data_IF_077023113892
#
_entry.id   IF_077023113892
#
_cell.length_a   1.000
_cell.length_b   1.000
_cell.length_c   1.000
_cell.angle_alpha   90.00
_cell.angle_beta   90.00
_cell.angle_gamma   90.00
#
_symmetry.space_group_name_H-M   'P 1'
#
loop_
_entity.id
_entity.type
_entity.pdbx_description
1 polymer ?
#
# COMPACT_ATOMS: atom_id res chain seq x y z
N UNK A 1 2.81 8.92 -35.34
CA UNK A 1 2.72 8.17 -34.38
C UNK A 1 2.13 8.64 -33.41
N UNK A 2 1.00 8.67 -32.39
CA UNK A 2 0.12 9.32 -31.28
C UNK A 2 1.23 8.45 -29.88
N UNK A 3 0.95 10.01 -29.72
CA UNK A 3 2.39 9.30 -28.44
C UNK A 3 1.01 8.21 -27.60
N UNK A 4 1.83 7.22 -26.90
CA UNK A 4 1.43 6.43 -25.84
C UNK A 4 0.80 6.99 -24.72
N UNK A 5 -0.02 6.52 -24.06
CA UNK A 5 -0.53 6.99 -22.85
C UNK A 5 0.73 6.80 -21.83
N UNK A 6 0.92 7.54 -20.96
CA UNK A 6 1.52 8.05 -19.92
C UNK A 6 0.90 7.09 -18.54
N UNK A 7 1.75 6.42 -18.12
CA UNK A 7 1.23 6.14 -16.43
C UNK A 7 1.72 7.15 -15.12
N UNK A 8 0.50 7.18 -14.52
CA UNK A 8 0.56 7.78 -13.30
C UNK A 8 0.33 6.68 -12.32
N UNK A 9 1.40 6.51 -11.33
CA UNK A 9 1.40 5.97 -9.90
C UNK A 9 1.15 7.12 -9.01
N UNK A 10 0.15 6.37 -8.20
CA UNK A 10 -0.28 7.02 -7.32
C UNK A 10 -0.17 6.85 -5.77
N UNK A 11 0.19 7.05 -4.90
CA UNK A 11 0.73 6.49 -3.22
C UNK A 11 0.14 7.77 -2.36
N UNK A 12 0.24 7.47 -0.90
CA UNK A 12 0.03 8.06 -0.15
C UNK A 12 0.54 8.87 0.28
N UNK A 13 2.25 8.76 0.24
CA UNK A 13 3.56 9.67 0.34
C UNK A 13 3.81 10.05 2.11
N UNK A 14 4.72 10.40 2.62
CA UNK A 14 5.56 10.37 3.60
C UNK A 14 6.23 11.38 3.67
N UNK A 15 6.42 11.72 5.05
CA UNK A 15 7.35 12.67 5.61
C UNK A 15 8.79 12.55 5.12
N UNK A 16 9.70 13.19 4.25
CA UNK A 16 10.89 13.30 3.73
C UNK A 16 12.22 13.52 5.22
N UNK A 17 11.20 13.98 5.88
CA UNK A 17 12.35 14.76 6.91
C UNK A 17 11.40 14.83 8.37
N UNK A 18 12.15 14.46 9.76
CA UNK A 18 11.38 15.02 10.78
C UNK A 18 10.75 16.20 10.75
N UNK A 19 10.88 17.49 10.40
CA UNK A 19 10.72 18.79 10.11
C UNK A 19 9.34 18.76 9.18
N UNK A 20 9.28 17.38 8.46
CA UNK A 20 7.92 17.76 7.55
C UNK A 20 6.91 16.91 8.26
N UNK A 21 7.42 16.21 9.76
CA UNK A 21 5.92 15.43 10.23
C UNK A 21 5.06 15.80 10.28
N UNK A 22 4.89 16.75 11.15
CA UNK A 22 3.93 18.20 11.62
C UNK A 22 2.95 18.75 10.25
N UNK A 23 3.87 19.10 9.02
CA UNK A 23 2.91 19.09 8.16
C UNK A 23 2.07 18.09 7.20
N UNK A 24 3.00 16.76 6.90
CA UNK A 24 2.54 16.13 6.70
C UNK A 24 1.19 15.64 7.47
N UNK A 25 1.30 15.25 8.41
CA UNK A 25 -0.08 14.99 9.23
C UNK A 25 -1.39 16.48 9.36
N UNK A 26 -0.51 17.20 9.10
CA UNK A 26 -1.69 18.30 8.68
C UNK A 26 -2.53 18.34 7.49
N UNK A 27 -1.94 17.60 6.53
CA UNK A 27 -2.55 17.43 5.88
C UNK A 27 -3.12 15.92 4.81
N UNK A 28 -2.58 15.11 5.47
CA UNK A 28 -3.48 13.70 6.20
C UNK A 28 -4.86 13.97 6.57
N UNK A 29 -4.74 14.88 8.10
CA UNK A 29 -5.83 15.17 8.55
C UNK A 29 -6.88 15.94 8.48
N UNK A 30 -6.59 16.75 7.27
CA UNK A 30 -7.16 17.43 6.18
C UNK A 30 -8.05 17.43 5.82
N UNK A 31 -7.65 15.85 5.62
CA UNK A 31 -8.51 15.06 4.48
C UNK A 31 -9.65 14.62 4.69
N UNK A 32 -11.07 14.90 4.54
CA UNK A 32 -12.20 13.91 4.91
C UNK A 32 -12.81 13.30 4.37
N UNK A 33 -12.10 12.27 3.62
CA UNK A 33 -12.17 11.19 2.89
C UNK A 33 -11.19 10.17 3.72
N UNK A 34 -10.13 10.52 4.58
CA UNK A 34 -9.68 9.46 5.62
C UNK A 34 -10.64 9.69 6.85
N UNK A 35 -10.67 11.07 7.13
CA UNK A 35 -11.14 11.07 8.92
C UNK A 35 -12.41 12.58 8.62
N UNK A 36 -13.87 12.24 9.18
CA UNK A 36 -14.76 13.44 9.51
C UNK A 36 -14.34 13.65 10.98
N UNK A 37 -13.48 14.88 10.93
CA UNK A 37 -13.40 15.62 12.44
C UNK A 37 -14.38 16.42 13.15
N UNK A 38 -15.55 16.04 12.45
CA UNK A 38 -16.81 17.38 12.77
C UNK A 38 -17.53 18.03 11.59
N UNK A 39 -17.93 18.84 11.47
CA UNK A 39 -18.40 20.02 10.42
C UNK A 39 -17.41 20.07 9.49
N UNK A 40 -17.56 20.55 8.16
CA UNK A 40 -16.87 20.81 7.20
C UNK A 40 -15.42 22.00 7.26
N UNK A 41 -16.23 23.27 8.37
CA UNK A 41 -15.39 24.39 8.32
C UNK A 41 -14.53 24.26 9.53
N UNK A 42 -14.95 23.23 10.59
CA UNK A 42 -13.93 23.13 11.89
C UNK A 42 -12.76 21.50 11.33
N UNK A 43 -12.75 21.45 10.00
CA UNK A 43 -11.63 20.18 10.03
C UNK A 43 -10.45 20.21 9.82
N UNK A 44 -9.91 21.47 9.31
CA UNK A 44 -8.29 22.03 9.40
C UNK A 44 -8.19 22.69 10.57
N UNK A 45 -8.57 23.84 11.50
CA UNK A 45 -8.25 23.84 12.77
C UNK A 45 -7.92 22.64 13.45
N UNK A 46 -9.04 21.57 13.67
CA UNK A 46 -9.29 20.16 14.42
C UNK A 46 -7.85 19.49 14.14
N UNK A 47 -7.54 19.27 12.58
CA UNK A 47 -6.46 18.70 11.91
C UNK A 47 -4.55 19.49 12.18
N UNK A 48 -5.19 20.92 12.86
CA UNK A 48 -4.44 21.57 12.84
C UNK A 48 -3.90 21.14 14.45
N UNK A 49 -4.39 20.88 15.25
CA UNK A 49 -4.42 20.87 16.49
C UNK A 49 -4.37 19.06 16.99
N UNK A 50 -4.69 17.87 16.11
CA UNK A 50 -4.08 16.91 16.32
C UNK A 50 -2.89 16.68 15.96
N UNK A 51 -2.47 17.09 14.63
CA UNK A 51 -1.05 17.07 14.05
C UNK A 51 0.08 17.24 14.87
N UNK A 52 -0.74 19.09 15.73
CA UNK A 52 0.55 19.51 16.62
C UNK A 52 1.04 18.46 17.86
N UNK A 53 -0.43 17.70 18.22
CA UNK A 53 -0.69 17.05 19.74
C UNK A 53 0.35 15.77 19.21
N UNK A 54 0.20 14.91 17.78
CA UNK A 54 0.84 13.56 17.44
C UNK A 54 2.15 14.18 16.78
N UNK A 55 2.39 15.05 16.60
CA UNK A 55 3.66 15.53 16.24
C UNK A 55 4.89 14.49 16.51
N UNK A 56 5.09 14.92 18.20
CA UNK A 56 6.31 14.31 18.63
C UNK A 56 6.47 12.35 18.60
N UNK A 57 5.63 11.98 19.28
CA UNK A 57 5.59 10.49 19.00
C UNK A 57 5.58 9.99 17.50
N UNK A 58 5.06 10.92 16.75
CA UNK A 58 5.25 10.24 15.26
C UNK A 58 6.56 10.70 14.84
N UNK A 59 7.13 11.60 15.36
CA UNK A 59 8.93 12.11 14.68
C UNK A 59 9.62 11.18 15.81
N UNK A 60 9.75 10.67 17.17
CA UNK A 60 9.93 9.36 17.87
C UNK A 60 10.17 8.48 16.86
N UNK A 61 9.01 7.92 16.12
CA UNK A 61 8.85 6.45 15.26
C UNK A 61 9.02 6.38 14.30
N UNK A 62 9.39 8.03 13.65
CA UNK A 62 10.20 8.18 12.45
C UNK A 62 12.03 8.12 12.91
N UNK A 63 12.53 8.59 13.63
CA UNK A 63 13.70 8.74 14.29
C UNK A 63 14.22 7.43 14.36
N UNK A 64 13.01 6.27 14.91
CA UNK A 64 13.75 4.81 14.83
C UNK A 64 14.04 4.22 13.54
N UNK A 65 13.16 4.86 12.02
CA UNK A 65 13.60 4.27 11.45
C UNK A 65 14.00 5.17 9.99
N UNK A 66 15.30 5.76 10.41
CA UNK A 66 15.76 6.70 9.81
C UNK A 66 15.39 7.86 9.33
N UNK A 67 14.65 8.70 10.24
CA UNK A 67 14.54 10.13 10.29
C UNK A 67 13.62 10.30 9.09
N UNK A 68 12.97 9.41 8.13
CA UNK A 68 12.53 10.16 7.26
C UNK A 68 11.13 8.88 6.77
N UNK A 69 10.13 8.96 5.90
CA UNK A 69 9.48 7.59 5.39
C UNK A 69 10.36 6.91 3.84
N UNK A 70 10.45 6.04 3.76
CA UNK A 70 11.13 5.61 2.77
C UNK A 70 10.39 5.52 1.32
N UNK A 71 8.81 5.80 2.08
CA UNK A 71 8.17 5.18 0.72
C UNK A 71 8.01 5.95 -0.69
N UNK A 72 8.35 7.08 -0.40
CA UNK A 72 8.85 8.26 -1.46
C UNK A 72 9.98 7.55 -2.51
N UNK A 73 11.04 7.26 -1.72
CA UNK A 73 12.18 6.99 -2.58
C UNK A 73 11.77 5.55 -3.42
N UNK A 74 10.82 4.60 -2.18
CA UNK A 74 10.59 3.76 -2.90
C UNK A 74 9.48 3.73 -4.31
N UNK A 75 8.71 4.35 -4.34
CA UNK A 75 7.89 4.76 -5.43
C UNK A 75 8.66 5.39 -6.97
N UNK A 76 9.37 5.98 -6.57
CA UNK A 76 10.08 6.35 -7.31
C UNK A 76 11.03 5.31 -8.32
N UNK A 77 11.26 4.47 -7.39
CA UNK A 77 12.14 3.32 -7.72
C UNK A 77 11.16 2.23 -8.60
N UNK A 78 10.21 1.91 -8.16
CA UNK A 78 9.12 1.43 -8.86
C UNK A 78 8.54 1.22 -10.08
N UNK A 79 8.18 3.08 -10.11
CA UNK A 79 7.88 3.46 -10.92
C UNK A 79 9.20 3.63 -12.31
N UNK A 80 10.31 3.85 -11.95
CA UNK A 80 11.64 3.58 -12.90
C UNK A 80 11.75 2.12 -13.00
N UNK A 81 11.75 1.48 -12.68
CA UNK A 81 11.29 -0.28 -12.68
C UNK A 81 10.22 -0.17 -13.56
N UNK A 82 9.10 -0.10 -13.57
CA UNK A 82 7.85 -0.30 -14.44
C UNK A 82 8.16 0.53 -15.57
N UNK A 83 9.01 1.37 -15.76
CA UNK A 83 9.10 2.27 -17.46
C UNK A 83 9.97 1.43 -17.68
N UNK A 84 11.21 1.15 -17.18
CA UNK A 84 12.08 0.31 -17.93
C UNK A 84 11.93 -1.07 -18.41
N UNK A 85 10.65 -1.90 -17.93
CA UNK A 85 9.88 -2.93 -18.25
C UNK A 85 8.78 -3.06 -19.70
N UNK A 86 8.21 -1.63 -19.37
CA UNK A 86 7.13 -1.18 -20.43
C UNK A 86 7.86 -0.67 -21.64
N UNK A 87 9.09 -0.32 -21.86
CA UNK A 87 9.99 0.01 -22.86
C UNK A 87 10.67 -1.49 -23.74
N UNK A 88 10.65 -2.21 -22.82
CA UNK A 88 11.40 -3.64 -23.50
C UNK A 88 10.53 -4.50 -24.13
N UNK A 89 11.26 -4.59 -25.55
CA UNK A 89 10.49 -4.71 -26.61
C UNK A 89 9.74 -6.63 -26.76
N UNK A 90 10.61 -6.97 -25.62
CA UNK A 90 11.12 -8.39 -25.04
C UNK A 90 10.99 -8.43 -23.63
N UNK A 91 9.76 -9.60 -23.19
CA UNK A 91 9.79 -10.01 -21.89
C UNK A 91 8.78 -10.76 -21.79
N UNK A 92 8.73 -11.29 -20.55
CA UNK A 92 7.97 -12.56 -20.25
C UNK A 92 6.53 -12.56 -20.25
N UNK A 93 6.28 -11.31 -20.29
CA UNK A 93 4.73 -10.64 -20.83
C UNK A 93 4.79 -10.01 -22.17
N UNK A 94 4.44 -10.42 -23.13
CA UNK A 94 4.26 -9.79 -24.24
C UNK A 94 3.06 -9.06 -24.17
N UNK A 95 2.98 -8.30 -24.99
CA UNK A 95 1.68 -7.12 -25.12
C UNK A 95 2.27 -6.30 -25.66
N UNK A 96 1.30 -5.51 -26.39
CA UNK A 96 1.71 -4.40 -27.17
C UNK A 96 1.77 -3.02 -26.32
N UNK A 97 3.21 -3.06 -25.64
CA UNK A 97 3.52 -2.26 -24.64
C UNK A 97 3.81 -0.62 -25.86
N UNK A 98 3.19 0.25 -25.32
CA UNK A 98 3.73 1.03 -25.86
C UNK A 98 5.00 1.70 -26.15
N UNK A 99 5.59 1.92 -27.51
CA UNK A 99 7.16 2.40 -26.94
C UNK A 99 7.24 3.72 -26.57
N UNK A 100 8.10 4.24 -25.58
CA UNK A 100 8.22 5.41 -25.13
C UNK A 100 6.90 5.68 -24.14
N UNK A 101 6.44 4.92 -23.49
CA UNK A 101 5.71 5.12 -22.09
C UNK A 101 6.20 5.74 -20.91
N UNK A 102 6.25 7.28 -20.44
CA UNK A 102 6.44 7.20 -19.05
C UNK A 102 5.53 7.13 -18.00
N UNK A 103 6.79 6.75 -17.06
CA UNK A 103 6.11 6.52 -15.71
C UNK A 103 6.53 7.66 -14.82
N UNK A 104 5.04 8.59 -13.70
CA UNK A 104 5.18 9.31 -13.14
C UNK A 104 4.61 9.09 -12.13
N UNK A 105 5.07 10.07 -10.83
CA UNK A 105 4.86 9.49 -9.56
C UNK A 105 3.96 10.83 -9.12
N UNK A 106 2.84 10.54 -8.34
CA UNK A 106 2.06 12.01 -7.73
C UNK A 106 2.01 11.31 -6.17
N UNK A 107 1.66 12.06 -5.17
CA UNK A 107 1.61 11.70 -3.82
C UNK A 107 0.03 12.44 -3.54
N UNK A 108 -0.32 11.52 -2.22
CA UNK A 108 -1.75 12.38 -1.89
C UNK A 108 -1.51 13.21 -0.83
N UNK A 109 -0.74 13.23 0.15
CA UNK A 109 -0.53 13.98 1.24
C UNK A 109 1.03 14.68 1.51
N UNK A 110 1.62 14.81 0.49
CA UNK A 110 3.38 14.44 0.62
C UNK A 110 4.04 14.91 -0.49
N UNK A 111 5.05 15.46 -1.23
CA UNK A 111 5.37 16.19 -2.20
C UNK A 111 6.53 14.60 -3.19
N UNK A 112 6.00 14.47 -4.03
CA UNK A 112 5.75 15.33 -5.34
C UNK A 112 3.69 15.21 -4.63
N UNK A 113 2.97 16.25 -4.98
CA UNK A 113 1.70 16.41 -4.60
C UNK A 113 1.10 16.22 -6.22
N UNK A 114 -0.24 15.80 -6.15
CA UNK A 114 -1.14 15.94 -7.42
C UNK A 114 -1.22 16.91 -8.48
N UNK A 115 -1.24 17.95 -7.38
CA UNK A 115 -1.31 19.40 -7.90
C UNK A 115 -0.44 20.09 -8.45
N UNK A 116 0.55 19.52 -8.11
CA UNK A 116 2.27 20.16 -8.69
C UNK A 116 2.55 19.42 -10.03
N UNK A 117 2.12 17.47 -10.30
CA UNK A 117 2.24 16.93 -10.88
C UNK A 117 1.41 16.77 -12.02
N UNK A 118 0.64 17.23 -12.21
CA UNK A 118 -0.61 16.92 -13.38
C UNK A 118 -0.42 18.42 -14.30
N UNK A 119 0.08 19.60 -13.68
CA UNK A 119 0.01 20.85 -14.53
C UNK A 119 1.68 20.57 -15.25
N UNK A 120 2.51 19.85 -14.67
CA UNK A 120 3.87 19.24 -15.30
C UNK A 120 3.56 18.49 -16.34
N UNK A 121 3.14 17.28 -15.99
CA UNK A 121 2.73 16.68 -17.11
C UNK A 121 2.08 17.44 -18.41
N UNK A 122 0.71 17.91 -18.11
CA UNK A 122 0.14 18.94 -18.97
C UNK A 122 0.87 19.47 -19.83
N UNK A 123 2.06 20.29 -18.94
CA UNK A 123 3.16 21.00 -20.24
C UNK A 123 4.22 19.92 -20.61
N UNK A 124 4.21 19.25 -20.58
CA UNK A 124 5.05 17.80 -21.28
C UNK A 124 4.50 17.01 -22.63
N UNK A 125 2.67 17.97 -22.45
CA UNK A 125 2.39 17.26 -23.71
C UNK A 125 1.45 16.25 -23.70
N UNK A 126 1.29 15.62 -22.20
CA UNK A 126 0.99 14.50 -21.81
C UNK A 126 -1.09 14.62 -21.81
N UNK A 127 -1.56 14.16 -22.70
CA UNK A 127 -3.13 14.08 -23.00
C UNK A 127 -3.85 12.89 -22.39
N UNK A 128 -3.21 11.55 -22.38
CA UNK A 128 -3.56 10.33 -21.94
C UNK A 128 -2.86 9.91 -20.75
N UNK A 129 -3.69 9.40 -19.36
CA UNK A 129 -2.75 8.81 -18.43
C UNK A 129 -3.50 7.67 -18.10
N UNK A 130 -2.69 6.39 -17.71
CA UNK A 130 -3.19 4.92 -17.12
C UNK A 130 -2.83 5.84 -15.61
N UNK A 131 -3.63 6.34 -14.59
CA UNK A 131 -3.87 5.88 -13.25
C UNK A 131 -3.61 4.57 -12.66
N UNK A 132 -2.51 4.32 -11.61
CA UNK A 132 -2.15 3.25 -11.31
C UNK A 132 -2.14 3.70 -9.60
N UNK A 133 -3.46 3.03 -8.36
CA UNK A 133 -2.88 3.12 -7.02
C UNK A 133 -2.20 2.29 -6.61
N UNK A 134 -1.20 2.46 -5.91
CA UNK A 134 -0.39 1.85 -5.06
C UNK A 134 -1.03 0.73 -3.95
N UNK A 135 -2.04 0.85 -3.64
CA UNK A 135 -2.85 0.23 -3.07
C UNK A 135 -3.89 -1.02 -3.73
N UNK A 136 -3.33 -2.10 -3.27
CA UNK A 136 -4.44 -3.69 -4.43
C UNK A 136 -5.66 -3.23 -4.06
N UNK A 137 -6.17 -3.06 -2.36
CA UNK A 137 -7.43 -3.31 -2.32
C UNK A 137 -7.93 -1.36 -2.30
N UNK A 138 -9.26 -1.32 -2.48
CA UNK A 138 -9.94 0.02 -3.26
C UNK A 138 -10.65 0.27 -1.19
N UNK A 139 -10.12 1.62 -1.14
CA UNK A 139 -10.98 2.46 -0.46
C UNK A 139 -11.00 3.48 -0.12
N UNK A 140 -11.78 4.46 0.09
CA UNK A 140 -12.76 5.65 -0.25
C UNK A 140 -11.27 6.32 0.29
N UNK A 141 -11.09 6.11 1.54
CA UNK A 141 -9.88 6.73 2.39
C UNK A 141 -8.50 6.44 1.64
N UNK A 142 -8.22 5.44 0.64
CA UNK A 142 -7.01 5.56 -0.12
C UNK A 142 -7.49 6.36 -1.46
N UNK A 143 -7.59 5.16 -2.24
CA UNK A 143 -7.42 5.23 -3.75
C UNK A 143 -8.39 6.13 -4.31
N UNK A 144 -10.01 6.18 -3.58
CA UNK A 144 -10.74 7.29 -3.92
C UNK A 144 -10.40 8.55 -3.66
N UNK A 145 -9.88 8.71 -2.20
CA UNK A 145 -9.30 10.26 -1.57
C UNK A 145 -7.83 10.80 -2.97
N UNK A 146 -7.29 9.76 -3.79
CA UNK A 146 -6.68 10.09 -4.51
C UNK A 146 -6.99 10.56 -6.28
N UNK A 147 -8.17 9.83 -6.24
CA UNK A 147 -8.65 9.97 -7.35
C UNK A 147 -9.53 10.77 -7.61
N UNK A 148 -10.41 11.32 -6.67
CA UNK A 148 -11.35 12.55 -6.22
C UNK A 148 -10.39 13.57 -6.53
N UNK A 149 -8.99 14.22 -6.08
CA UNK A 149 -7.54 15.13 -6.02
C UNK A 149 -7.44 14.96 -7.60
N UNK A 150 -7.14 13.64 -8.31
CA UNK A 150 -6.54 13.54 -9.27
C UNK A 150 -7.48 14.31 -9.91
N UNK A 151 -8.96 14.18 -10.12
CA UNK A 151 -10.15 14.08 -11.08
C UNK A 151 -10.41 15.94 -10.97
N UNK A 152 -10.44 16.40 -9.40
CA UNK A 152 -10.28 17.82 -9.33
C UNK A 152 -9.09 18.80 -10.22
N UNK A 153 -8.44 17.89 -10.20
CA UNK A 153 -6.87 18.90 -10.81
C UNK A 153 -7.03 18.28 -12.35
N UNK A 154 -6.98 17.45 -12.97
CA UNK A 154 -7.01 16.87 -14.68
C UNK A 154 -8.25 17.69 -15.36
N UNK A 155 -9.16 17.77 -14.55
CA UNK A 155 -10.64 18.56 -15.20
C UNK A 155 -9.98 20.00 -15.77
N UNK A 156 -8.99 20.54 -15.21
CA UNK A 156 -8.49 21.82 -15.56
C UNK A 156 -7.54 21.99 -16.77
N UNK A 157 -7.23 21.07 -17.24
CA UNK A 157 -5.95 20.08 -18.16
C UNK A 157 -6.56 20.02 -19.45
N UNK A 158 -7.69 19.33 -19.67
CA UNK A 158 -8.16 18.57 -20.36
C UNK A 158 -7.33 17.10 -20.60
N UNK A 159 -7.01 16.45 -19.55
CA UNK A 159 -5.90 15.26 -19.84
C UNK A 159 -7.05 14.33 -19.45
N UNK A 160 -7.26 12.97 -20.41
CA UNK A 160 -8.15 11.76 -20.17
C UNK A 160 -7.55 11.19 -18.85
N UNK A 161 -8.09 10.49 -18.14
CA UNK A 161 -7.58 9.49 -17.82
C UNK A 161 -8.31 8.35 -17.60
N UNK A 162 -7.72 7.13 -17.53
CA UNK A 162 -8.45 5.89 -17.00
C UNK A 162 -7.80 5.63 -16.01
N UNK A 163 -8.92 4.89 -14.92
CA UNK A 163 -7.95 4.83 -13.57
C UNK A 163 -8.44 3.14 -12.87
N UNK A 164 -7.06 2.14 -12.48
CA UNK A 164 -7.22 1.02 -12.23
C UNK A 164 -7.73 1.33 -10.84
N UNK A 165 -9.25 0.90 -10.23
CA UNK A 165 -9.33 1.38 -8.94
C UNK A 165 -9.25 0.47 -8.16
N UNK A 166 -8.88 -1.10 -8.54
CA UNK A 166 -8.67 -1.91 -7.57
C UNK A 166 -7.67 -3.47 -8.29
N UNK A 167 -6.35 -4.25 -7.50
CA UNK A 167 -5.95 -5.27 -8.31
C UNK A 167 -5.86 -6.31 -6.97
N UNK A 168 -6.47 -6.36 -6.30
CA UNK A 168 -5.98 -7.03 -4.95
C UNK A 168 -5.57 -8.71 -4.80
N UNK A 169 -6.35 -8.93 -6.55
CA UNK A 169 -6.44 -10.41 -6.60
C UNK A 169 -5.66 -10.86 -8.09
N UNK A 170 -5.39 -9.66 -8.61
CA UNK A 170 -4.39 -9.91 -9.56
C UNK A 170 -3.28 -11.15 -9.84
N UNK A 171 -3.25 -12.27 -10.35
CA UNK A 171 -2.65 -13.27 -10.31
C UNK A 171 -0.90 -13.34 -10.19
N UNK A 172 -0.40 -12.21 -10.72
CA UNK A 172 1.02 -11.81 -10.62
C UNK A 172 1.18 -11.15 -9.14
N UNK A 173 0.43 -10.58 -8.69
CA UNK A 173 0.21 -9.72 -7.77
C UNK A 173 0.79 -10.92 -6.68
N UNK A 174 0.06 -12.02 -6.35
CA UNK A 174 -0.33 -12.64 -5.58
C UNK A 174 0.48 -13.73 -5.35
N UNK A 175 1.22 -14.03 -6.72
CA UNK A 175 2.39 -15.11 -6.82
C UNK A 175 3.60 -14.19 -6.49
N UNK A 176 3.93 -12.54 -6.15
CA UNK A 176 5.00 -12.01 -5.85
C UNK A 176 5.08 -12.53 -3.90
N UNK A 177 3.66 -11.99 -3.55
CA UNK A 177 3.46 -12.12 -2.36
C UNK A 177 3.34 -13.33 -1.74
N UNK A 178 3.26 -14.64 -2.78
CA UNK A 178 3.30 -15.88 -1.96
C UNK A 178 5.16 -16.57 -1.97
N UNK A 179 5.65 -15.65 -2.61
CA UNK A 179 7.54 -15.89 -3.06
C UNK A 179 7.52 -15.25 -1.79
N UNK A 180 7.62 -14.09 -1.39
CA UNK A 180 7.90 -13.26 -0.83
C UNK A 180 7.32 -14.07 1.10
N UNK A 181 6.38 -14.20 0.90
CA UNK A 181 6.13 -15.62 2.12
C UNK A 181 6.98 -17.00 1.95
N UNK A 182 7.14 -17.57 1.26
CA UNK A 182 8.09 -18.81 0.99
C UNK A 182 9.46 -18.41 1.43
N UNK A 183 10.25 -17.45 1.05
CA UNK A 183 11.43 -16.34 1.42
C UNK A 183 11.19 -15.79 2.46
N UNK A 184 10.39 -15.79 3.60
CA UNK A 184 10.17 -15.33 5.11
C UNK A 184 9.82 -16.75 6.06
N UNK A 185 9.53 -17.74 5.58
CA UNK A 185 9.51 -19.19 5.94
C UNK A 185 10.65 -19.46 6.34
N UNK A 186 11.62 -19.08 5.68
CA UNK A 186 12.62 -19.67 5.52
C UNK A 186 13.92 -19.62 6.99
N UNK A 187 13.74 -18.57 7.60
CA UNK A 187 14.08 -18.15 8.78
C UNK A 187 13.65 -19.19 9.96
N UNK A 188 12.41 -19.66 9.67
CA UNK A 188 12.20 -20.83 10.65
C UNK A 188 11.96 -22.38 9.82
N UNK A 189 13.42 -22.10 9.14
CA UNK A 189 13.19 -23.61 8.84
C UNK A 189 12.62 -24.27 7.33
N UNK A 190 11.67 -23.33 6.77
CA UNK A 190 11.22 -23.25 5.40
C UNK A 190 10.12 -24.03 5.68
N UNK A 191 9.25 -24.14 4.63
CA UNK A 191 8.13 -25.27 4.08
C UNK A 191 9.04 -27.08 3.97
N UNK A 192 8.45 -27.15 4.91
CA UNK A 192 9.47 -28.89 4.59
C UNK A 192 8.45 -29.43 3.74
N UNK A 193 8.72 -29.51 2.70
CA UNK A 193 8.27 -30.61 1.59
C UNK A 193 8.23 -31.94 1.99
N UNK A 194 9.10 -32.90 3.14
CA UNK A 194 9.42 -33.59 2.89
C UNK A 194 8.85 -34.65 4.16
N UNK A 195 8.04 -33.51 5.26
CA UNK A 195 7.75 -33.94 6.52
C UNK A 195 6.56 -34.35 6.69
N UNK A 196 5.21 -34.04 5.75
CA UNK A 196 3.91 -34.03 6.62
C UNK A 196 3.03 -33.23 7.69
N UNK A 197 4.37 -32.68 8.25
CA UNK A 197 3.97 -31.39 9.16
C UNK A 197 3.67 -30.21 8.88
N UNK A 198 3.02 -29.73 8.74
CA UNK A 198 2.58 -28.06 8.90
C UNK A 198 3.92 -27.38 9.63
N UNK A 199 4.57 -26.49 8.90
CA UNK A 199 5.91 -25.65 9.61
C UNK A 199 4.80 -25.23 11.19
N UNK A 200 5.86 -25.05 12.67
CA UNK A 200 5.23 -24.62 13.58
C UNK A 200 5.39 -23.51 13.36
N UNK A 201 4.90 -22.48 12.18
CA UNK A 201 4.52 -20.88 11.91
C UNK A 201 3.09 -20.75 11.64
N UNK A 202 2.90 -19.94 12.18
CA UNK A 202 1.25 -19.48 11.92
C UNK A 202 1.69 -18.06 11.36
N UNK A 203 1.22 -17.69 10.15
CA UNK A 203 1.04 -16.61 9.26
C UNK A 203 -0.67 -15.78 9.97
N UNK A 204 0.28 -14.51 10.26
CA UNK A 204 -0.73 -13.17 10.45
C UNK A 204 -0.30 -12.30 9.70
N UNK A 205 -1.70 -12.14 8.94
CA UNK A 205 -2.18 -11.17 7.94
C UNK A 205 -3.02 -10.01 8.66
N UNK A 206 -1.77 -8.91 8.80
CA UNK A 206 -1.70 -7.37 8.81
C UNK A 206 -1.83 -6.74 8.16
N UNK A 207 -3.50 -6.19 7.83
CA UNK A 207 -3.58 -5.06 7.49
C UNK A 207 -4.06 -3.72 7.91
N UNK A 208 -3.74 -2.50 7.42
CA UNK A 208 -4.77 -1.10 7.89
C UNK A 208 -5.98 -1.41 8.38
N UNK A 209 -6.36 -0.97 9.20
CA UNK A 209 -7.54 -0.81 10.10
C UNK A 209 -8.43 0.50 9.76
N UNK A 210 -9.58 0.26 9.38
CA UNK A 210 -10.46 1.69 8.82
C UNK A 210 -11.85 1.45 9.80
N UNK A 211 -12.11 3.05 10.25
CA UNK A 211 -13.04 3.45 11.13
C UNK A 211 -14.43 1.99 10.05
N UNK A 212 -15.30 1.40 10.88
CA UNK A 212 -16.60 0.72 10.94
C UNK A 212 -17.67 1.62 10.25
N UNK A 213 -17.85 2.73 9.88
CA UNK A 213 -18.37 3.30 9.48
C UNK A 213 -18.19 3.29 7.91
N UNK A 214 -16.99 3.28 7.41
CA UNK A 214 -16.63 3.33 6.11
C UNK A 214 -17.14 2.34 5.80
N UNK A 215 -17.27 1.09 6.49
CA UNK A 215 -17.46 -0.59 5.77
C UNK A 215 -19.12 -0.45 5.64
N UNK A 216 -19.18 0.19 6.85
CA UNK A 216 -21.12 0.21 6.85
C UNK A 216 -21.78 0.92 5.68
N UNK A 217 -20.80 2.07 5.26
CA UNK A 217 -21.27 3.11 4.33
C UNK A 217 -20.93 2.52 2.73
N UNK A 218 -20.59 0.98 2.66
CA UNK A 218 -20.12 0.33 1.56
C UNK A 218 -18.88 0.13 1.24
N UNK A 219 -17.81 0.80 1.56
CA UNK A 219 -16.52 0.35 1.33
C UNK A 219 -15.84 -1.17 1.16
N UNK A 220 -15.29 -1.40 0.24
CA UNK A 220 -14.95 -3.24 -0.29
C UNK A 220 -14.09 -3.49 0.38
N UNK A 221 -13.36 -2.70 1.05
CA UNK A 221 -12.30 -2.79 1.73
C UNK A 221 -11.45 -4.44 2.06
N UNK A 222 -12.54 -4.52 3.26
CA UNK A 222 -12.62 -5.85 3.76
C UNK A 222 -12.53 -6.74 3.52
N UNK A 223 -13.40 -6.54 2.43
CA UNK A 223 -13.94 -8.06 1.30
C UNK A 223 -12.89 -8.33 0.14
N UNK A 224 -11.93 -7.20 -0.34
CA UNK A 224 -10.93 -7.37 -0.97
C UNK A 224 -9.62 -7.67 -0.61
N UNK A 225 -9.67 -7.61 1.02
CA UNK A 225 -8.43 -7.61 2.24
C UNK A 225 -8.41 -9.51 1.64
N UNK A 226 -9.93 -9.69 2.11
CA UNK A 226 -10.16 -11.44 2.29
C UNK A 226 -9.91 -11.89 1.12
N UNK A 227 -10.32 -11.50 -0.16
CA UNK A 227 -9.96 -11.72 -1.39
C UNK A 227 -8.92 -12.08 -1.63
N UNK A 228 -7.52 -11.08 -1.52
CA UNK A 228 -6.56 -11.40 -1.56
C UNK A 228 -5.82 -12.54 -0.48
N UNK A 229 -6.20 -12.44 0.51
CA UNK A 229 -6.11 -14.04 1.21
C UNK A 229 -6.16 -15.25 0.81
N UNK A 230 -7.68 -15.22 0.13
CA UNK A 230 -8.11 -16.40 -0.37
C UNK A 230 -7.33 -16.94 -1.89
N UNK A 231 -6.77 -15.99 -2.62
CA UNK A 231 -6.09 -15.98 -3.45
C UNK A 231 -4.47 -16.80 -3.10
N UNK A 232 -4.42 -16.16 -1.76
CA UNK A 232 -2.89 -16.31 -1.39
C UNK A 232 -2.97 -17.99 -0.90
N UNK A 233 -3.68 -18.16 0.22
CA UNK A 233 -4.22 -19.72 0.69
C UNK A 233 -4.36 -20.65 -0.28
N UNK A 234 -5.26 -20.48 -1.30
CA UNK A 234 -5.16 -21.34 -2.72
C UNK A 234 -3.81 -21.79 -3.30
N UNK A 235 -2.76 -20.99 -2.53
CA UNK A 235 -1.04 -21.36 -3.77
C UNK A 235 -0.59 -21.87 -2.37
N UNK A 236 -0.84 -22.09 -0.81
CA UNK A 236 -0.02 -21.73 -0.12
C UNK A 236 -0.57 -22.60 1.41
N UNK A 237 -0.86 -23.90 1.58
CA UNK A 237 -1.36 -24.65 3.07
C UNK A 237 -0.39 -24.34 3.92
N UNK A 238 -0.74 -23.12 4.82
CA UNK A 238 -0.84 -22.86 6.30
C UNK A 238 -1.60 -22.23 6.97
N UNK A 239 -1.34 -22.51 8.58
CA UNK A 239 -2.47 -21.91 9.62
C UNK A 239 -2.33 -20.37 9.55
N UNK A 240 -3.44 -19.36 9.31
CA UNK A 240 -3.79 -17.86 9.28
C UNK A 240 -4.68 -17.77 9.73
N UNK A 241 -4.37 -16.37 10.37
CA UNK A 241 -5.45 -15.30 10.90
C UNK A 241 -5.27 -14.40 10.50
N UNK A 242 -6.19 -13.45 10.46
CA UNK A 242 -6.32 -11.57 10.12
C UNK A 242 -6.26 -11.22 11.20
N UNK A 243 -5.53 -9.84 11.00
CA UNK A 243 -6.15 -8.59 12.07
C UNK A 243 -5.63 -6.99 11.85
N UNK A 244 -5.52 -6.38 12.46
CA UNK A 244 -5.75 -4.48 11.35
C UNK A 244 -5.30 -3.80 12.48
N UNK A 245 -4.05 -3.03 11.82
CA UNK A 245 -2.92 -2.46 12.37
C UNK A 245 -3.26 -0.98 12.41
N UNK A 246 -2.71 -0.56 13.55
CA UNK A 246 -2.91 1.34 13.00
C UNK A 246 -4.19 1.89 13.55
N UNK A 247 -4.76 1.72 14.84
CA UNK A 247 -6.19 2.28 15.65
C UNK A 247 -5.82 3.46 15.79
N UNK A 248 -6.46 4.38 15.67
CA UNK A 248 -6.21 5.43 16.28
C UNK A 248 -7.67 6.53 16.53
N UNK A 249 -7.41 7.09 17.82
CA UNK A 249 -8.75 8.00 18.19
C UNK A 249 -9.70 7.09 18.32
N UNK A 250 -10.95 7.86 18.66
CA UNK A 250 -11.75 7.72 19.83
C UNK A 250 -13.52 7.25 18.88
N UNK A 251 -13.10 6.21 17.72
CA UNK A 251 -14.17 5.55 16.53
C UNK A 251 -13.40 4.44 16.46
N UNK A 252 -15.08 3.68 16.21
CA UNK A 252 -14.96 2.26 16.24
C UNK A 252 -13.86 1.71 14.87
N UNK A 253 -13.08 1.02 15.32
CA UNK A 253 -12.37 0.19 13.85
C UNK A 253 -12.95 -0.80 13.69
N UNK A 254 -12.30 -1.58 12.31
CA UNK A 254 -12.48 -2.75 12.11
C UNK A 254 -11.16 -3.62 12.79
N UNK A 255 -11.82 -4.92 13.13
CA UNK A 255 -10.43 -5.88 14.37
C UNK A 255 -11.03 -6.99 13.98
N UNK A 256 -10.48 -8.19 14.18
CA UNK A 256 -9.52 -7.82 16.02
C UNK A 256 -8.19 -6.52 15.67
N UNK A 257 -7.70 -5.98 16.23
CA UNK A 257 -6.44 -5.23 16.54
C UNK A 257 -4.85 -6.50 15.79
N UNK A 258 -4.26 -5.97 15.96
CA UNK A 258 -3.21 -6.79 15.47
C UNK A 258 -2.32 -7.05 16.80
N UNK A 259 -2.35 -6.24 17.93
CA UNK A 259 -1.85 -6.33 19.74
C UNK A 259 -2.79 -7.40 20.13
N UNK A 260 -4.14 -7.43 20.03
CA UNK A 260 -4.73 -8.66 20.31
C UNK A 260 -4.48 -9.69 20.05
N UNK A 261 -4.65 -9.64 18.45
CA UNK A 261 -4.68 -11.20 17.86
C UNK A 261 -2.88 -11.88 18.09
N UNK A 262 -1.74 -11.21 18.52
CA UNK A 262 -0.33 -11.00 18.82
C UNK A 262 -0.64 -12.14 20.42
N UNK A 263 -1.68 -11.57 21.29
CA UNK A 263 -1.92 -12.05 22.88
C UNK A 263 -2.56 -13.34 22.53
N UNK A 264 -3.49 -13.38 21.56
CA UNK A 264 -4.79 -14.81 21.55
C UNK A 264 -3.58 -15.85 20.92
N UNK A 265 -2.92 -15.55 19.83
CA UNK A 265 -1.79 -16.77 19.81
C UNK A 265 -1.31 -17.52 20.41
N UNK A 266 -0.48 -16.34 21.17
CA UNK A 266 0.26 -16.51 22.45
C UNK A 266 -0.48 -17.52 23.25
N UNK A 267 -1.86 -17.05 24.21
CA UNK A 267 -2.26 -18.24 24.79
C UNK A 267 -2.40 -19.20 23.94
N UNK A 268 -2.86 -19.65 22.72
CA UNK A 268 -2.79 -20.77 22.24
C UNK A 268 -1.70 -21.34 21.82
N UNK A 269 -0.32 -20.73 22.07
CA UNK A 269 0.84 -22.03 22.40
C UNK A 269 1.72 -21.80 20.81
N UNK A 270 1.38 -20.80 20.23
CA UNK A 270 2.05 -20.45 18.82
C UNK A 270 3.32 -19.53 19.71
N UNK A 271 4.49 -19.93 18.39
CA UNK A 271 6.11 -19.30 19.19
C UNK A 271 6.71 -19.15 17.79
N UNK A 272 6.05 -19.44 16.77
CA UNK A 272 6.38 -19.02 15.39
C UNK A 272 5.37 -17.90 15.06
N UNK A 273 5.60 -16.34 14.56
CA UNK A 273 4.51 -15.62 13.93
C UNK A 273 5.20 -15.35 12.88
N UNK A 274 4.36 -15.55 11.27
CA UNK A 274 4.76 -14.27 10.18
C UNK A 274 4.29 -13.73 9.83
N UNK A 275 4.64 -12.28 10.33
CA UNK A 275 3.36 -11.19 9.67
C UNK A 275 3.66 -11.05 8.20
N UNK A 276 2.37 -11.16 7.44
CA UNK A 276 2.13 -10.71 6.12
C UNK A 276 1.59 -9.12 6.19
N UNK A 277 2.11 -8.05 5.99
CA UNK A 277 1.41 -7.00 5.44
C UNK A 277 0.56 -6.67 4.51
N UNK A 278 -0.62 -7.08 4.07
CA UNK A 278 -1.33 -7.69 2.79
C UNK A 278 -2.38 -6.57 2.34
N UNK A 279 -2.10 -5.22 2.99
CA UNK A 279 -2.93 -3.71 2.09
C UNK A 279 -1.61 -2.96 1.70
N UNK A 280 -0.53 -3.31 2.04
CA UNK A 280 0.91 -2.50 1.42
C UNK A 280 1.68 -3.30 1.05
N UNK A 281 2.15 -2.49 -0.46
CA UNK A 281 3.52 -3.11 -0.94
C UNK A 281 4.65 -2.14 -1.20
N UNK A 282 4.71 -1.48 -0.06
CA UNK A 282 6.55 -0.91 0.06
C UNK A 282 6.44 -0.69 1.61
N UNK A 283 7.61 -0.54 1.67
CA UNK A 283 7.83 -0.10 3.15
C UNK A 283 7.69 1.04 3.43
N UNK A 284 7.15 1.11 5.04
CA UNK A 284 7.07 2.67 5.29
C UNK A 284 7.07 2.51 6.88
N UNK A 285 6.40 3.52 7.50
CA UNK A 285 6.31 3.38 9.45
C UNK A 285 5.77 2.25 9.39
N UNK A 286 4.60 2.02 9.04
CA UNK A 286 3.69 0.58 9.54
C UNK A 286 4.10 -0.72 9.65
N UNK A 287 4.61 -0.63 8.56
CA UNK A 287 5.79 -2.02 8.38
C UNK A 287 7.25 -1.78 9.02
N UNK A 288 8.15 -1.11 9.18
CA UNK A 288 9.44 -1.00 9.35
C UNK A 288 9.25 -0.01 11.38
N UNK A 289 7.95 0.40 11.52
CA UNK A 289 8.35 0.70 12.99
C UNK A 289 6.93 -0.12 14.23
N UNK A 290 5.74 0.11 13.62
CA UNK A 290 4.73 -0.95 13.82
C UNK A 290 4.77 -2.45 14.49
N UNK A 291 5.42 -3.07 13.06
CA UNK A 291 5.59 -4.55 13.07
C UNK A 291 6.92 -4.95 13.08
N UNK A 292 7.56 -4.10 12.55
CA UNK A 292 9.32 -4.59 13.33
C UNK A 292 10.34 -4.12 14.39
N UNK A 293 9.46 -3.33 15.24
CA UNK A 293 10.08 -2.64 16.30
C UNK A 293 8.88 -3.18 17.57
N UNK A 294 7.42 -2.31 17.00
CA UNK A 294 6.54 -2.58 18.50
C UNK A 294 6.21 -3.96 18.47
N UNK A 295 5.61 -4.12 17.59
CA UNK A 295 4.91 -5.77 17.44
C UNK A 295 6.23 -6.90 17.44
N UNK A 296 7.22 -7.03 17.24
CA UNK A 296 7.72 -7.35 17.20
C UNK A 296 8.66 -7.72 18.66
N UNK A 297 8.96 -6.82 19.16
CA UNK A 297 9.25 -6.68 20.74
C UNK A 297 7.94 -7.09 21.79
N UNK A 298 6.93 -7.21 21.37
CA UNK A 298 5.69 -7.32 22.47
C UNK A 298 5.16 -9.34 22.26
N UNK A 299 5.98 -9.67 20.72
CA UNK A 299 5.91 -11.02 20.57
C UNK A 299 7.35 -11.56 21.30
N UNK A 300 8.39 -10.70 21.49
CA UNK A 300 9.29 -11.70 22.28
C UNK A 300 9.11 -11.26 23.51
N UNK A 301 8.22 -10.81 23.94
CA UNK A 301 7.97 -10.54 25.38
C UNK A 301 6.86 -11.61 26.53
N UNK A 302 6.10 -12.32 24.93
CA UNK A 302 5.09 -13.06 25.24
C UNK A 302 5.64 -14.83 24.48
N UNK A 303 7.23 -14.65 24.76
CA UNK A 303 7.74 -16.01 24.55
C UNK A 303 7.53 -16.12 23.03
N UNK A 304 7.70 -15.69 21.98
CA UNK A 304 7.44 -15.75 20.30
C UNK A 304 8.55 -14.72 19.47
N UNK A 305 8.53 -15.86 18.58
CA UNK A 305 9.83 -15.04 17.86
C UNK A 305 8.38 -14.70 16.40
N UNK A 306 8.79 -13.34 16.49
CA UNK A 306 8.08 -12.78 14.85
C UNK A 306 9.03 -12.12 14.15
N UNK A 307 8.25 -12.74 12.88
CA UNK A 307 9.71 -11.95 11.78
C UNK A 307 8.31 -11.70 10.76
N UNK A 308 8.49 -10.69 9.69
CA UNK A 308 7.70 -9.41 8.64
C UNK A 308 8.20 -10.42 7.47
N UNK A 309 7.35 -10.47 6.56
CA UNK A 309 7.67 -10.81 4.89
C UNK A 309 8.29 -9.51 4.74
N UNK A 310 8.98 -9.32 3.74
CA UNK A 310 9.97 -8.32 3.17
C UNK A 310 8.69 -7.90 2.42
N UNK A 311 8.40 -6.61 2.14
CA UNK A 311 7.43 -5.72 1.33
C UNK A 311 7.89 -5.75 0.39
N UNK A 312 7.11 -5.65 -0.55
CA UNK A 312 7.51 -5.92 -2.39
C UNK A 312 8.24 -4.98 -2.88
N UNK A 313 7.99 -3.83 -2.49
CA UNK A 313 9.05 -2.96 -3.15
C UNK A 313 9.36 -2.66 -4.36
N UNK A 314 10.28 -3.13 -4.65
CA UNK A 314 10.82 -3.44 -6.37
C UNK A 314 11.29 -4.81 -6.82
N UNK A 315 10.25 -5.96 -6.14
CA UNK A 315 10.63 -6.79 -6.21
C UNK A 315 10.64 -7.21 -7.94
N UNK A 316 11.16 -7.99 -8.68
CA UNK A 316 10.89 -8.06 -10.29
C UNK A 316 10.09 -8.66 -10.25
N UNK A 317 9.41 -9.96 -9.40
CA UNK A 317 7.67 -10.14 -9.70
C UNK A 317 6.84 -9.15 -9.75
N UNK A 318 7.18 -8.51 -8.70
CA UNK A 318 6.10 -7.38 -8.36
C UNK A 318 5.75 -6.18 -9.71
N UNK A 319 7.19 -6.12 -9.79
CA UNK A 319 6.77 -4.85 -11.37
C UNK A 319 6.75 -5.42 -12.59
N UNK A 320 6.68 -6.68 -12.55
CA UNK A 320 6.13 -7.37 -13.73
C UNK A 320 4.53 -7.54 -13.60
N UNK A 321 4.14 -8.01 -12.28
CA UNK A 321 2.55 -7.60 -11.53
C UNK A 321 2.11 -6.22 -12.55
N UNK A 322 2.90 -5.30 -12.27
CA UNK A 322 2.21 -4.05 -12.01
C UNK A 322 2.45 -3.44 -13.68
N UNK A 323 3.43 -4.14 -14.90
CA UNK A 323 3.52 -3.89 -15.86
C UNK A 323 1.98 -4.48 -16.53
N UNK A 324 1.82 -5.83 -15.68
CA UNK A 324 0.51 -6.27 -16.49
C UNK A 324 -0.84 -5.91 -16.22
N UNK A 325 -0.74 -5.43 -15.06
CA UNK A 325 -2.32 -4.69 -14.52
C UNK A 325 -1.98 -3.11 -15.68
N UNK A 326 -0.98 -2.38 -15.75
CA UNK A 326 -0.61 -0.99 -16.55
C UNK A 326 -0.97 -1.98 -18.16
N UNK A 327 -0.97 -2.49 -18.69
CA UNK A 327 -1.03 -3.11 -20.04
C UNK A 327 -2.88 -3.72 -20.19
N UNK A 328 -3.53 -4.13 -19.01
CA UNK A 328 -5.16 -4.19 -19.37
C UNK A 328 -5.46 -3.38 -19.00
N UNK A 329 -5.26 -2.21 -18.20
CA UNK A 329 -5.56 -1.08 -18.24
C UNK A 329 -5.66 -0.35 -19.34
N UNK A 330 -4.53 -0.53 -20.19
CA UNK A 330 -5.00 0.25 -21.39
C UNK A 330 -5.34 -0.40 -22.47
N UNK A 331 -5.63 -1.55 -22.89
CA UNK A 331 -6.65 -2.27 -23.45
C UNK A 331 -7.91 -1.78 -22.97
N UNK A 332 -8.03 -1.98 -22.09
CA UNK A 332 -9.66 -1.37 -20.70
C UNK A 332 -9.93 0.01 -21.24
N UNK A 333 -9.39 0.61 -21.29
CA UNK A 333 -9.50 2.38 -22.07
C UNK A 333 -9.61 2.33 -23.38
N UNK A 334 -9.53 1.39 -24.09
CA UNK A 334 -9.52 1.75 -25.35
C UNK A 334 -8.61 2.16 -26.31
N UNK A 335 -6.69 2.21 -25.52
CA UNK A 335 -5.95 2.37 -26.06
C UNK A 335 -5.08 2.13 -27.00
N UNK A 336 -4.89 0.58 -26.27
CA UNK A 336 -4.12 -0.18 -27.38
C UNK A 336 -4.16 -0.07 -28.83
N UNK A 337 -3.26 0.14 -29.37
CA UNK A 337 -2.97 0.43 -30.75
C UNK A 337 -3.45 -0.65 -31.94
#
# INVERSE_FOLDING_TARGET
>A
MRRPPDVLLLNLGGPDSLQAVRPFLFNLFSDREIIRLGPSFLQKPIAYLISSLRAGKTMEAYSLIGGKSPIRDITFAQAKALEAVLNQAQGPISGDAPEGAKVSVAMRYWHPLIEKVVPELHAAGVRKLIVLSLYPQFSVATTGSSLNKLREVTAHYGIETFSILSWFDHPLYIDALVHSMREGMKVFGGLSETAGKASDVHVLFSAHSLPVKFIEEGDPYVDQIKGTIDAIVKKIDIPWSLSYQSKSGPVQWVGPSTDEMIEELAKKGIKNLLVVPVSFVSDHIETLYEIDILYKKMAEQLGMTLERVASLNTSPLFILALKDIVLKGIKEAGWAE
#
